data_IF_957832846222
#
_entry.id   IF_957832846222
#
_cell.length_a   1.000
_cell.length_b   1.000
_cell.length_c   1.000
_cell.angle_alpha   90.00
_cell.angle_beta   90.00
_cell.angle_gamma   90.00
#
_symmetry.space_group_name_H-M   'P 1'
#
loop_
_entity.id
_entity.type
_entity.pdbx_description
1 polymer ?
#
# COMPACT_ATOMS: atom_id res chain seq x y z
N UNK A 1 -6.60 29.98 13.13
CA UNK A 1 -6.23 29.30 11.62
C UNK A 1 -5.76 28.71 10.94
N UNK A 2 -5.64 27.36 10.54
CA UNK A 2 -4.24 26.50 9.91
C UNK A 2 -4.18 26.91 9.04
N UNK A 3 -2.68 27.21 8.27
CA UNK A 3 -2.30 27.98 7.32
C UNK A 3 -2.03 26.89 6.70
N UNK A 4 -1.66 25.44 6.89
CA UNK A 4 -1.52 24.32 6.03
C UNK A 4 -2.28 23.35 6.61
N UNK A 5 -2.85 22.45 5.89
CA UNK A 5 -3.72 21.14 6.45
C UNK A 5 -3.33 19.86 5.91
N UNK A 6 -3.25 18.68 5.69
CA UNK A 6 -2.49 17.53 5.45
C UNK A 6 -3.48 16.49 6.05
N UNK A 7 -3.95 15.68 4.78
CA UNK A 7 -5.12 14.66 5.12
C UNK A 7 -4.32 13.63 4.77
N UNK A 8 -3.66 12.11 5.70
CA UNK A 8 -3.37 11.51 4.97
C UNK A 8 -4.54 10.25 5.36
N UNK A 9 -4.76 9.46 4.46
CA UNK A 9 -6.12 8.37 3.87
C UNK A 9 -4.80 7.07 3.80
N UNK A 10 -5.51 6.07 4.86
CA UNK A 10 -4.84 5.17 4.74
C UNK A 10 -5.71 4.17 4.42
N UNK A 11 -5.25 2.88 3.63
CA UNK A 11 -6.44 1.64 2.99
C UNK A 11 -7.38 2.19 2.26
N UNK A 12 -7.40 3.46 1.24
CA UNK A 12 -8.34 3.97 0.51
C UNK A 12 -9.19 2.83 -0.41
N UNK A 13 -8.26 1.64 -1.04
CA UNK A 13 -8.93 0.51 -1.04
C UNK A 13 -9.80 -0.39 -0.53
N UNK A 14 -9.96 -0.36 0.71
CA UNK A 14 -10.71 -1.05 1.68
C UNK A 14 -12.01 -0.33 2.01
N UNK A 15 -12.57 1.23 1.97
CA UNK A 15 -13.38 1.77 1.47
C UNK A 15 -14.32 1.12 0.37
N UNK A 16 -15.48 0.80 1.08
CA UNK A 16 -16.43 -0.32 0.29
C UNK A 16 -16.93 1.12 -0.67
N UNK A 17 -17.41 0.31 -2.10
CA UNK A 17 -17.86 1.21 -2.87
C UNK A 17 -19.29 0.69 -3.90
N UNK A 18 -19.69 -0.61 -2.93
CA UNK A 18 -21.85 -1.11 -2.80
C UNK A 18 -22.66 -0.17 -3.27
N UNK A 19 -22.51 0.96 -2.46
CA UNK A 19 -23.48 2.45 -2.97
C UNK A 19 -22.71 3.21 -2.98
N UNK A 20 -21.56 3.15 -3.82
CA UNK A 20 -20.53 4.44 -4.31
C UNK A 20 -20.02 5.20 -3.38
N UNK A 21 -19.93 5.25 -2.38
CA UNK A 21 -19.26 5.36 -0.99
C UNK A 21 -18.01 6.24 -1.59
N UNK A 22 -17.47 5.28 -2.15
CA UNK A 22 -15.62 5.82 -2.34
C UNK A 22 -15.67 6.55 -3.26
N UNK A 23 -16.52 6.30 -4.36
CA UNK A 23 -16.59 7.53 -5.56
C UNK A 23 -16.90 8.72 -4.85
N UNK A 24 -17.88 8.84 -4.03
CA UNK A 24 -18.57 10.35 -3.39
C UNK A 24 -17.12 10.67 -2.79
N UNK A 25 -16.77 10.06 -1.36
CA UNK A 25 -15.67 10.31 -0.68
C UNK A 25 -14.10 10.80 -1.69
N UNK A 26 -13.76 9.97 -2.61
CA UNK A 26 -12.95 10.39 -3.73
C UNK A 26 -13.03 11.96 -4.88
N UNK A 27 -14.31 12.24 -4.64
CA UNK A 27 -14.77 13.72 -5.45
C UNK A 27 -14.80 14.44 -4.67
N UNK A 28 -14.99 14.03 -3.06
CA UNK A 28 -14.78 15.53 -2.22
C UNK A 28 -13.68 15.69 -1.63
N UNK A 29 -12.54 14.63 -1.61
CA UNK A 29 -11.54 14.72 -1.12
C UNK A 29 -10.60 15.42 -2.88
N UNK A 30 -11.03 15.66 -3.66
CA UNK A 30 -10.19 16.13 -4.61
C UNK A 30 -11.32 17.91 -4.66
N UNK A 31 -12.19 17.60 -4.53
CA UNK A 31 -12.37 19.03 -4.60
C UNK A 31 -11.97 19.59 -3.46
N UNK A 32 -12.11 19.20 -2.08
CA UNK A 32 -11.13 19.84 -1.39
C UNK A 32 -9.79 19.84 -1.73
N UNK A 33 -8.84 19.63 -2.03
CA UNK A 33 -7.50 19.49 -2.75
C UNK A 33 -7.30 20.99 -3.33
N UNK A 34 -8.23 20.96 -4.32
CA UNK A 34 -8.60 21.79 -5.57
C UNK A 34 -9.22 23.82 -4.48
N UNK A 35 -10.06 23.34 -3.63
CA UNK A 35 -10.38 24.77 -3.27
C UNK A 35 -10.02 25.23 -2.01
N UNK A 36 -9.44 24.22 -0.78
CA UNK A 36 -8.72 25.03 0.00
C UNK A 36 -7.14 24.80 0.54
N UNK A 37 -6.69 24.31 -0.33
CA UNK A 37 -4.77 24.15 -0.65
C UNK A 37 -4.73 23.14 0.46
N UNK A 38 -5.71 22.28 0.51
CA UNK A 38 -5.42 20.57 1.41
C UNK A 38 -4.51 20.01 0.63
N UNK A 39 -3.56 19.56 1.08
CA UNK A 39 -2.65 18.37 0.97
C UNK A 39 -2.85 16.97 1.28
N UNK A 40 -2.74 16.31 0.11
CA UNK A 40 -3.60 14.93 0.55
C UNK A 40 -2.32 14.37 -0.11
N UNK A 41 -2.80 12.75 0.79
CA UNK A 41 -1.64 11.55 0.72
C UNK A 41 -2.30 10.52 0.72
N UNK A 42 -2.54 9.57 0.25
CA UNK A 42 -3.49 8.43 -0.19
C UNK A 42 -2.45 7.58 -0.22
N UNK A 43 -2.97 6.33 0.73
CA UNK A 43 -2.29 4.56 -0.11
C UNK A 43 -3.53 3.40 0.10
N UNK A 44 -3.19 2.92 -1.02
CA UNK A 44 -4.10 2.01 -1.97
C UNK A 44 -3.13 0.47 -2.53
N UNK A 45 -3.91 -0.38 -2.82
CA UNK A 45 -3.70 -0.90 -3.48
C UNK A 45 -4.22 -0.44 -4.55
N UNK A 46 -3.25 -1.41 -6.03
CA UNK A 46 -2.95 -0.54 -7.01
C UNK A 46 -4.46 -1.10 -8.40
N UNK A 47 -5.63 -0.22 -7.62
CA UNK A 47 -6.53 -0.54 -8.75
C UNK A 47 -7.24 0.34 -9.39
N UNK A 48 -7.26 -0.07 -10.98
CA UNK A 48 -7.60 0.96 -11.90
C UNK A 48 -8.68 2.02 -11.71
N UNK A 49 -9.87 1.84 -10.88
CA UNK A 49 -10.74 2.52 -10.59
C UNK A 49 -10.17 3.77 -9.81
N UNK A 50 -9.41 3.35 -8.89
CA UNK A 50 -8.62 4.44 -7.92
C UNK A 50 -7.65 5.40 -8.12
N UNK A 51 -6.46 4.45 -9.00
CA UNK A 51 -5.58 4.93 -9.93
C UNK A 51 -5.81 6.03 -11.20
N UNK A 52 -6.95 5.32 -11.59
CA UNK A 52 -7.50 6.48 -12.73
C UNK A 52 -7.87 8.02 -12.06
N UNK A 53 -8.31 8.14 -10.90
CA UNK A 53 -9.04 9.44 -10.16
C UNK A 53 -7.82 10.39 -9.81
N UNK A 54 -6.56 9.69 -9.52
CA UNK A 54 -4.98 9.78 -9.31
C UNK A 54 -3.97 10.23 -10.76
N UNK A 55 -4.95 9.73 -11.94
CA UNK A 55 -4.06 10.13 -13.09
C UNK A 55 -2.77 10.99 -13.26
N UNK A 56 -3.71 12.32 -13.30
CA UNK A 56 -2.72 13.35 -13.08
C UNK A 56 -2.22 13.79 -11.47
N UNK A 57 -1.99 13.11 -10.65
CA UNK A 57 -1.20 13.50 -9.49
C UNK A 57 -0.37 12.89 -9.49
N UNK A 58 0.97 12.87 -8.57
CA UNK A 58 1.91 12.09 -7.55
C UNK A 58 1.62 11.16 -7.84
N UNK A 59 2.14 9.68 -7.76
CA UNK A 59 2.23 8.99 -7.53
C UNK A 59 3.37 7.60 -7.74
N UNK A 60 3.70 7.27 -6.81
CA UNK A 60 4.45 6.46 -6.36
C UNK A 60 4.12 5.05 -5.78
N UNK A 61 4.61 3.82 -6.87
CA UNK A 61 4.22 2.54 -6.51
C UNK A 61 5.10 2.16 -5.82
N UNK A 62 4.93 1.64 -4.57
CA UNK A 62 5.85 1.05 -3.88
C UNK A 62 5.70 -0.81 -3.54
N UNK A 63 6.39 -1.42 -3.54
CA UNK A 63 6.86 -2.44 -4.11
C UNK A 63 7.92 -3.11 -3.53
N UNK A 64 8.02 -4.06 -2.48
CA UNK A 64 9.07 -5.04 -2.35
C UNK A 64 10.12 -5.74 -3.46
N UNK A 65 11.10 -5.29 -3.57
CA UNK A 65 12.37 -6.04 -4.49
C UNK A 65 12.67 -7.73 -3.75
N UNK A 66 13.08 -8.16 -4.44
CA UNK A 66 13.35 -9.46 -4.47
C UNK A 66 14.76 -10.12 -3.65
N UNK A 67 15.05 -8.85 -3.28
CA UNK A 67 16.58 -8.32 -2.44
C UNK A 67 15.95 -8.06 -1.09
N UNK A 68 15.06 -7.03 -0.84
CA UNK A 68 14.17 -6.79 0.33
C UNK A 68 13.39 -7.71 0.74
N UNK A 69 13.04 -9.07 0.14
CA UNK A 69 12.30 -10.19 0.33
C UNK A 69 13.07 -11.09 0.88
N UNK A 70 14.35 -11.35 0.35
CA UNK A 70 15.37 -12.08 0.87
C UNK A 70 16.11 -11.91 1.78
N UNK A 71 15.88 -10.88 2.34
CA UNK A 71 16.60 -10.18 3.73
C UNK A 71 15.83 -10.26 4.71
N UNK A 72 14.66 -9.57 4.41
CA UNK A 72 13.75 -9.82 5.58
C UNK A 72 13.48 -11.20 5.91
N UNK A 73 13.37 -12.19 5.17
CA UNK A 73 12.85 -13.86 5.09
C UNK A 73 14.23 -14.43 6.13
N UNK A 74 15.58 -14.31 5.77
CA UNK A 74 16.79 -14.61 6.37
C UNK A 74 16.48 -13.56 7.60
N UNK A 75 15.96 -12.96 7.89
CA UNK A 75 16.17 -12.24 9.57
C UNK A 75 15.04 -12.81 10.14
N UNK A 76 14.18 -13.03 9.28
CA UNK A 76 12.60 -13.35 10.11
C UNK A 76 13.48 -14.85 10.65
N UNK A 77 13.78 -15.84 9.71
CA UNK A 77 14.04 -16.93 10.04
C UNK A 77 14.90 -17.78 10.77
N UNK A 78 16.29 -16.46 10.84
CA UNK A 78 17.29 -16.34 11.82
C UNK A 78 16.46 -16.48 13.45
N UNK A 79 15.66 -15.36 13.50
CA UNK A 79 15.26 -15.21 14.86
C UNK A 79 14.06 -16.30 15.29
N UNK A 80 13.62 -16.81 14.47
CA UNK A 80 12.55 -18.02 14.72
C UNK A 80 13.54 -18.95 15.82
N UNK A 81 12.32 -19.60 16.94
CA UNK A 81 13.08 -20.30 17.79
C UNK A 81 12.43 -21.93 17.18
N UNK A 82 11.75 -21.85 16.29
CA UNK A 82 11.30 -23.44 15.49
C UNK A 82 12.52 -23.91 14.30
N UNK A 83 12.77 -24.76 15.38
CA UNK A 83 13.66 -25.82 14.33
C UNK A 83 13.22 -26.02 12.98
N UNK A 84 11.88 -26.56 13.03
CA UNK A 84 11.31 -26.37 11.86
C UNK A 84 11.38 -25.43 10.87
N UNK A 85 11.24 -24.21 11.10
CA UNK A 85 11.58 -23.43 10.51
C UNK A 85 12.50 -23.47 9.95
N UNK A 86 13.50 -23.47 10.92
CA UNK A 86 15.34 -23.56 10.17
C UNK A 86 15.48 -24.37 9.24
N UNK A 87 14.99 -25.26 9.40
CA UNK A 87 15.43 -26.87 8.76
C UNK A 87 14.90 -26.49 7.24
N UNK A 88 13.78 -25.59 7.29
CA UNK A 88 13.32 -25.39 5.48
C UNK A 88 13.37 -23.69 5.22
N UNK A 89 14.93 -23.48 5.30
CA UNK A 89 14.97 -22.39 5.66
C UNK A 89 14.43 -21.80 3.70
N UNK A 90 15.26 -22.74 3.15
CA UNK A 90 15.10 -22.91 1.22
C UNK A 90 13.89 -22.41 0.81
N UNK A 91 13.25 -23.95 1.35
CA UNK A 91 11.78 -24.00 0.59
C UNK A 91 10.34 -22.95 1.11
N UNK A 92 10.92 -22.06 2.13
CA UNK A 92 10.06 -21.33 2.85
C UNK A 92 10.51 -19.92 2.03
N UNK A 93 11.76 -19.81 1.60
CA UNK A 93 12.40 -18.57 1.39
C UNK A 93 11.50 -18.48 -0.61
N UNK A 94 12.22 -19.81 -1.43
CA UNK A 94 11.43 -20.18 -2.30
C UNK A 94 9.89 -19.73 -2.26
N UNK A 95 9.21 -20.54 -1.40
CA UNK A 95 7.73 -20.44 -1.83
C UNK A 95 7.37 -19.19 -1.90
N UNK A 96 7.80 -18.72 -0.54
CA UNK A 96 7.16 -16.62 -0.29
C UNK A 96 7.58 -15.75 -1.72
N UNK A 97 8.14 -16.29 -1.76
CA UNK A 97 8.82 -15.20 -2.96
C UNK A 97 9.04 -15.80 -4.07
N UNK A 98 8.38 -16.90 -4.76
CA UNK A 98 7.19 -17.30 -5.45
C UNK A 98 5.75 -16.90 -5.65
N UNK A 99 5.44 -16.07 -4.82
CA UNK A 99 3.85 -16.25 -4.82
C UNK A 99 3.55 -14.66 -4.37
N UNK A 100 4.65 -14.07 -3.56
CA UNK A 100 4.41 -12.53 -3.48
C UNK A 100 4.98 -11.72 -4.58
N UNK A 101 4.00 -10.80 -5.03
CA UNK A 101 4.47 -10.21 -6.37
C UNK A 101 5.21 -8.80 -6.02
N UNK A 102 5.90 -8.92 -4.63
CA UNK A 102 6.44 -7.89 -4.08
C UNK A 102 5.41 -6.48 -2.75
N UNK A 103 3.99 -7.01 -3.34
CA UNK A 103 3.15 -6.64 -1.90
C UNK A 103 2.71 -7.75 -1.11
#
# INVERSE_FOLDING_TARGET
MYKRVFIIIDALDECDNADGSRSNFLSEIIRLEKSHFANIFATSREIPEISKRFSNRARLPIRARHEDLQLYLEGRISQSESEMIRAQEEEIKTGIMKVVDGM
#
